data_IF_146874443810
#
_entry.id   IF_146874443810
#
_cell.length_a   1.000
_cell.length_b   1.000
_cell.length_c   1.000
_cell.angle_alpha   90.00
_cell.angle_beta   90.00
_cell.angle_gamma   90.00
#
_symmetry.space_group_name_H-M   'P 1'
#
loop_
_entity.id
_entity.type
_entity.pdbx_description
1 polymer ?
#
# COMPACT_ATOMS: atom_id res chain seq x y z
N UNK A 1 -10.25 -12.53 30.20
CA UNK A 1 -11.26 -12.16 29.13
C UNK A 1 -11.00 -12.00 27.87
N UNK A 2 -11.49 -13.11 26.63
CA UNK A 2 -10.74 -12.97 25.46
C UNK A 2 -11.64 -11.83 25.16
N UNK A 3 -11.40 -11.16 24.39
CA UNK A 3 -12.10 -10.26 23.64
C UNK A 3 -13.39 -11.13 22.11
N UNK A 4 -14.64 -10.54 22.64
CA UNK A 4 -15.40 -11.31 21.30
C UNK A 4 -14.61 -10.73 19.90
N UNK A 5 -14.85 -11.80 19.29
CA UNK A 5 -13.49 -11.23 17.77
C UNK A 5 -15.10 -10.16 16.51
N UNK A 6 -16.48 -10.81 17.13
CA UNK A 6 -17.50 -9.54 16.80
C UNK A 6 -17.43 -7.97 16.88
N UNK A 7 -16.79 -7.55 17.96
CA UNK A 7 -16.21 -6.63 18.20
C UNK A 7 -15.13 -6.06 17.28
N UNK A 8 -13.99 -6.93 16.97
CA UNK A 8 -13.39 -7.00 16.10
C UNK A 8 -14.04 -5.89 14.73
N UNK A 9 -15.00 -6.95 14.26
CA UNK A 9 -15.33 -6.42 12.94
C UNK A 9 -16.05 -5.46 12.78
N UNK A 10 -17.02 -4.86 13.75
CA UNK A 10 -18.11 -3.77 14.33
C UNK A 10 -17.15 -2.32 14.46
N UNK A 11 -15.87 -2.76 15.25
CA UNK A 11 -15.29 -1.34 15.83
C UNK A 11 -14.14 -1.38 14.80
N UNK A 12 -13.41 -2.09 13.73
CA UNK A 12 -12.76 -2.11 12.97
C UNK A 12 -12.63 -0.53 11.83
N UNK A 13 -11.69 0.33 11.54
CA UNK A 13 -11.61 1.20 10.78
C UNK A 13 -11.49 1.29 9.30
N UNK A 14 -12.42 0.31 8.73
CA UNK A 14 -12.10 -0.51 7.27
C UNK A 14 -11.33 0.40 6.09
N UNK A 15 -11.86 2.22 6.31
CA UNK A 15 -11.87 3.24 5.16
C UNK A 15 -10.88 3.96 5.78
N UNK A 16 -9.97 3.58 6.80
CA UNK A 16 -8.93 4.36 7.27
C UNK A 16 -8.22 4.80 6.35
N UNK A 17 -7.21 3.74 5.72
CA UNK A 17 -6.37 4.29 4.56
C UNK A 17 -7.02 4.69 3.18
N UNK A 18 -8.24 4.72 3.04
CA UNK A 18 -8.60 5.25 1.66
C UNK A 18 -8.86 7.00 2.36
N UNK A 19 -9.98 6.86 3.47
CA UNK A 19 -10.06 8.11 3.81
C UNK A 19 -9.04 9.25 3.65
N UNK A 20 -7.33 8.80 4.28
CA UNK A 20 -6.54 9.41 5.03
C UNK A 20 -5.57 9.58 3.50
N UNK A 21 -5.85 8.73 2.19
CA UNK A 21 -5.40 9.07 1.14
C UNK A 21 -6.12 9.71 0.45
N UNK A 22 -7.63 9.56 0.75
CA UNK A 22 -8.86 11.03 0.23
C UNK A 22 -8.42 12.31 0.33
N UNK A 23 -8.22 12.43 1.57
CA UNK A 23 -7.56 14.05 2.71
C UNK A 23 -6.63 14.20 2.15
N UNK A 24 -5.18 13.29 1.71
CA UNK A 24 -4.02 14.43 1.58
C UNK A 24 -4.06 14.56 0.08
N UNK A 25 -4.57 13.82 -0.40
CA UNK A 25 -4.99 14.23 -2.40
C UNK A 25 -5.62 15.17 -2.35
N UNK A 26 -6.78 15.44 -1.31
CA UNK A 26 -7.26 16.84 -1.45
C UNK A 26 -6.67 18.05 -1.47
N UNK A 27 -5.52 17.99 -0.44
CA UNK A 27 -4.58 18.79 0.08
C UNK A 27 -3.94 19.10 -0.99
N UNK A 28 -3.17 18.10 -1.15
CA UNK A 28 -2.10 17.88 -2.96
C UNK A 28 -3.08 18.72 -3.98
N UNK A 29 -4.27 18.75 -4.34
CA UNK A 29 -5.00 19.10 -5.69
C UNK A 29 -5.25 20.49 -5.57
N UNK A 30 -5.15 21.08 -4.56
CA UNK A 30 -5.53 22.56 -4.20
C UNK A 30 -4.52 23.20 -3.11
N UNK A 31 -3.24 23.01 -3.07
CA UNK A 31 -2.52 23.39 -2.29
C UNK A 31 -2.50 25.22 -1.63
N UNK A 32 -2.73 25.84 -2.50
CA UNK A 32 -2.67 27.18 -2.22
C UNK A 32 -3.41 27.70 -1.25
N UNK A 33 -4.93 26.75 -1.40
CA UNK A 33 -6.13 27.25 -0.78
C UNK A 33 -5.14 26.60 0.81
N UNK A 34 -5.26 25.10 0.54
CA UNK A 34 -5.33 24.54 2.27
C UNK A 34 -3.95 25.17 2.90
N UNK A 35 -2.71 26.14 2.06
CA UNK A 35 -1.31 27.01 2.59
C UNK A 35 -1.95 27.97 3.75
N UNK A 36 -3.73 28.49 3.25
CA UNK A 36 -3.69 29.17 4.01
C UNK A 36 -4.89 28.95 5.19
N UNK A 37 -5.81 28.50 4.84
CA UNK A 37 -6.38 27.29 6.18
C UNK A 37 -5.68 26.75 7.03
N UNK A 38 -4.41 25.95 7.13
CA UNK A 38 -3.76 25.32 8.02
C UNK A 38 -2.32 26.14 8.80
N UNK A 39 -1.59 27.17 7.61
CA UNK A 39 -0.83 27.90 8.39
C UNK A 39 -1.16 29.85 8.66
N UNK A 40 -1.45 30.35 9.96
CA UNK A 40 -1.61 30.99 10.05
C UNK A 40 -0.52 32.59 9.57
N UNK A 41 -0.02 32.29 8.84
CA UNK A 41 1.06 32.72 8.01
C UNK A 41 1.12 32.58 6.46
N UNK A 42 1.46 33.68 5.54
CA UNK A 42 2.36 33.02 4.33
C UNK A 42 3.55 32.52 4.56
N UNK A 43 3.32 31.02 3.46
CA UNK A 43 4.58 30.57 3.68
C UNK A 43 5.06 30.87 2.25
N UNK A 44 7.12 30.89 2.72
CA UNK A 44 7.87 31.22 1.51
C UNK A 44 8.16 30.09 0.42
N UNK A 45 8.83 30.21 -0.49
CA UNK A 45 9.22 29.32 -1.52
C UNK A 45 9.62 27.59 -0.97
N UNK A 46 10.45 27.82 -0.03
CA UNK A 46 11.31 26.57 0.87
C UNK A 46 10.72 25.61 1.42
N UNK A 47 9.52 26.63 2.26
CA UNK A 47 8.46 26.21 3.34
C UNK A 47 7.38 25.46 2.35
N UNK A 48 6.50 25.80 1.44
CA UNK A 48 5.83 25.46 0.30
C UNK A 48 6.48 23.94 -0.28
N UNK A 49 7.58 24.04 -0.75
CA UNK A 49 8.04 22.93 -1.47
C UNK A 49 8.16 21.66 -0.02
N UNK A 50 8.97 22.34 1.37
CA UNK A 50 8.68 21.11 2.15
C UNK A 50 7.46 20.93 2.95
N UNK A 51 6.13 21.25 2.36
CA UNK A 51 4.95 21.21 2.74
C UNK A 51 4.57 20.23 1.63
N UNK A 52 4.36 20.51 0.35
CA UNK A 52 4.15 19.57 -0.62
C UNK A 52 4.84 18.33 -0.86
N UNK A 53 6.41 18.16 -0.69
CA UNK A 53 6.90 17.02 -0.12
C UNK A 53 6.67 16.01 1.40
N UNK A 54 6.09 16.84 2.19
CA UNK A 54 5.92 16.04 3.26
C UNK A 54 4.08 15.21 2.94
N UNK A 55 3.51 15.88 2.59
CA UNK A 55 2.22 15.12 1.75
C UNK A 55 1.81 14.31 0.94
N UNK A 56 3.17 14.54 0.11
CA UNK A 56 3.56 13.11 -1.25
C UNK A 56 3.98 11.63 -0.34
N UNK A 57 5.05 12.34 0.81
CA UNK A 57 5.77 11.55 1.28
C UNK A 57 4.17 10.51 1.81
N UNK A 58 3.84 11.44 2.83
CA UNK A 58 2.68 11.22 4.05
C UNK A 58 1.62 10.19 3.05
N UNK A 59 1.18 10.34 1.48
CA UNK A 59 0.38 9.54 0.86
C UNK A 59 1.18 8.23 0.40
N UNK A 60 2.37 8.34 -0.07
CA UNK A 60 2.98 6.94 -0.22
C UNK A 60 3.64 6.31 1.15
N UNK A 61 3.38 6.70 2.08
CA UNK A 61 3.90 5.82 3.55
C UNK A 61 2.49 5.30 3.59
N UNK A 62 1.50 5.69 3.50
CA UNK A 62 -0.32 5.53 3.67
C UNK A 62 -0.22 4.48 2.71
N UNK A 63 -0.57 4.35 1.44
CA UNK A 63 -0.03 3.17 0.48
C UNK A 63 0.44 1.92 0.80
N UNK A 64 1.83 1.90 1.66
CA UNK A 64 2.70 1.07 1.87
C UNK A 64 2.02 0.43 3.40
N UNK A 65 1.84 1.28 3.95
CA UNK A 65 1.21 1.17 5.19
C UNK A 65 -0.53 -0.01 5.12
N UNK A 66 -1.22 0.64 3.89
CA UNK A 66 -2.50 0.36 3.80
C UNK A 66 -2.15 -1.58 2.92
N UNK A 67 -0.72 -1.25 1.81
CA UNK A 67 -0.59 -2.46 1.92
C UNK A 67 -0.52 -4.07 3.19
N UNK A 68 0.27 -3.73 3.79
CA UNK A 68 1.15 -3.85 4.96
C UNK A 68 -0.55 -4.49 5.71
N UNK A 69 -1.45 -3.81 6.33
CA UNK A 69 -2.53 -3.88 6.94
C UNK A 69 -2.93 -4.79 6.18
N UNK A 70 -3.47 -4.61 4.74
CA UNK A 70 -3.99 -5.53 3.75
C UNK A 70 -3.82 -7.33 3.96
N UNK A 71 -1.95 -6.95 3.97
CA UNK A 71 -1.79 -8.46 3.95
C UNK A 71 -1.63 -9.52 5.43
N UNK A 72 -1.36 -8.36 6.60
CA UNK A 72 -1.73 -9.06 7.60
C UNK A 72 -2.91 -10.11 7.75
N UNK A 73 -4.31 -8.76 7.62
CA UNK A 73 -5.85 -9.03 7.99
C UNK A 73 -6.12 -10.40 7.06
N UNK A 74 -5.63 -10.19 5.78
CA UNK A 74 -5.69 -11.50 4.67
C UNK A 74 -5.12 -12.75 5.00
N UNK A 75 -3.45 -12.39 5.54
CA UNK A 75 -2.94 -14.37 6.00
C UNK A 75 -3.41 -14.19 7.64
N UNK A 76 -4.34 -13.47 7.82
CA UNK A 76 -4.95 -13.78 9.62
C UNK A 76 -6.39 -14.66 9.32
N UNK A 77 -6.56 -13.91 8.12
CA UNK A 77 -8.68 -14.50 7.83
C UNK A 77 -8.05 -15.74 6.79
N UNK A 78 -6.69 -16.21 6.53
CA UNK A 78 -6.84 -17.57 5.46
C UNK A 78 -6.79 -18.65 6.53
N UNK A 79 -7.87 -19.43 6.03
CA UNK A 79 -8.05 -20.83 6.18
C UNK A 79 -6.87 -21.73 6.06
N UNK A 80 -5.91 -21.67 5.34
CA UNK A 80 -4.84 -22.16 5.25
C UNK A 80 -4.43 -22.72 6.11
N UNK A 81 -4.43 -24.61 6.71
CA UNK A 81 -3.67 -24.81 7.88
C UNK A 81 -4.93 -25.84 8.51
N UNK A 82 -4.36 -26.65 9.97
CA UNK A 82 -5.11 -27.36 10.56
C UNK A 82 -6.07 -26.76 11.00
N UNK A 83 -6.26 -25.53 11.16
CA UNK A 83 -7.27 -24.45 12.03
C UNK A 83 -8.38 -24.81 10.85
N UNK A 84 -9.75 -24.69 11.88
CA UNK A 84 -10.74 -24.77 11.62
C UNK A 84 -11.14 -23.76 10.65
N UNK A 85 -11.87 -23.24 10.02
CA UNK A 85 -12.37 -21.91 9.23
C UNK A 85 -13.11 -21.27 10.32
N UNK A 86 -12.55 -20.67 11.56
CA UNK A 86 -13.24 -19.58 12.20
C UNK A 86 -12.77 -18.48 12.49
N UNK A 87 -13.38 -17.43 11.79
CA UNK A 87 -13.10 -15.71 11.90
C UNK A 87 -12.99 -15.12 13.11
N UNK A 88 -13.45 -16.34 14.76
CA UNK A 88 -13.56 -16.12 15.65
C UNK A 88 -11.41 -15.75 16.11
N UNK A 89 -10.54 -16.65 15.10
CA UNK A 89 -9.46 -16.79 15.79
C UNK A 89 -8.71 -15.39 14.73
N UNK A 90 -9.18 -14.51 14.53
CA UNK A 90 -9.01 -13.23 13.31
C UNK A 90 -7.95 -12.41 14.56
N UNK A 91 -8.14 -12.28 15.76
CA UNK A 91 -7.47 -11.64 16.99
C UNK A 91 -6.28 -12.07 17.37
N UNK A 92 -6.44 -13.24 17.29
CA UNK A 92 -5.37 -14.66 18.04
C UNK A 92 -4.07 -14.39 16.53
N UNK A 93 -4.63 -14.27 15.54
CA UNK A 93 -4.04 -14.41 14.20
C UNK A 93 -2.64 -13.54 14.15
N UNK A 94 -3.50 -12.26 14.56
CA UNK A 94 -3.67 -10.49 14.06
C UNK A 94 -2.43 -10.73 15.29
N UNK A 95 -2.65 -10.75 16.42
CA UNK A 95 -1.74 -10.79 17.74
C UNK A 95 -0.19 -12.01 17.60
N UNK A 96 -0.49 -12.62 17.03
CA UNK A 96 0.89 -13.43 16.82
C UNK A 96 1.22 -13.34 15.09
N UNK A 97 0.87 -12.24 14.56
CA UNK A 97 1.98 -12.04 13.33
C UNK A 97 3.02 -11.21 13.61
N UNK A 98 4.08 -12.27 12.74
CA UNK A 98 5.45 -11.69 13.43
C UNK A 98 5.96 -10.90 11.60
N UNK A 99 6.30 -9.55 12.19
CA UNK A 99 7.02 -9.00 10.81
C UNK A 99 7.30 -9.46 9.38
N UNK A 100 8.80 -10.15 9.87
CA UNK A 100 9.64 -10.77 9.50
C UNK A 100 8.93 -12.53 8.49
N UNK A 101 7.91 -12.99 9.11
CA UNK A 101 7.01 -14.17 8.45
C UNK A 101 5.79 -13.15 7.62
N UNK A 102 5.18 -12.28 7.87
CA UNK A 102 4.35 -11.85 6.76
C UNK A 102 4.93 -11.35 5.59
N UNK A 103 6.03 -10.65 5.74
CA UNK A 103 6.82 -10.06 4.47
C UNK A 103 7.67 -11.53 3.44
N UNK A 104 7.99 -12.43 4.60
CA UNK A 104 8.51 -13.53 3.41
C UNK A 104 6.74 -14.05 3.00
N UNK A 105 6.43 -14.20 3.02
CA UNK A 105 4.61 -14.41 2.68
C UNK A 105 4.61 -13.52 1.50
N UNK A 106 4.35 -12.14 1.56
CA UNK A 106 4.31 -11.58 0.41
C UNK A 106 5.36 -11.84 -0.45
N UNK A 107 6.91 -11.69 -0.32
CA UNK A 107 7.85 -11.92 -1.52
C UNK A 107 7.23 -12.97 -2.16
N UNK A 108 6.92 -14.26 -1.26
CA UNK A 108 6.83 -15.32 -2.29
C UNK A 108 5.20 -15.10 -3.33
N UNK A 109 4.34 -14.72 -2.90
CA UNK A 109 3.64 -13.44 -4.05
C UNK A 109 3.93 -13.09 -5.10
N UNK A 110 4.83 -12.10 -4.91
CA UNK A 110 5.26 -11.06 -5.82
C UNK A 110 6.07 -12.15 -6.39
N UNK A 111 7.46 -12.64 -5.99
CA UNK A 111 7.92 -14.11 -6.85
C UNK A 111 7.56 -15.24 -7.63
N UNK A 112 6.24 -14.87 -7.67
CA UNK A 112 5.44 -16.22 -8.31
C UNK A 112 5.30 -17.83 -7.41
N UNK A 113 6.48 -17.81 -6.24
CA UNK A 113 6.87 -18.57 -5.65
C UNK A 113 5.40 -19.35 -4.85
N UNK A 114 4.72 -18.38 -4.62
CA UNK A 114 3.20 -18.75 -4.11
C UNK A 114 2.18 -18.69 -5.43
N UNK A 115 1.65 -19.72 -5.42
CA UNK A 115 0.47 -19.23 -6.43
C UNK A 115 -0.33 -18.89 -5.61
N UNK A 116 -1.25 -18.16 -5.99
CA UNK A 116 -2.79 -17.48 -5.67
C UNK A 116 -3.85 -18.65 -5.85
N UNK A 117 -3.79 -19.50 -6.45
CA UNK A 117 -4.36 -20.74 -7.00
C UNK A 117 -5.18 -21.05 -5.80
N UNK A 118 -4.42 -21.26 -4.79
CA UNK A 118 -5.30 -21.74 -3.31
C UNK A 118 -6.83 -20.96 -3.15
N UNK A 119 -6.65 -19.64 -3.69
CA UNK A 119 -8.07 -19.08 -3.76
C UNK A 119 -9.37 -20.08 -4.33
N UNK A 120 -8.87 -20.48 -5.24
CA UNK A 120 -9.99 -20.92 -6.14
C UNK A 120 -10.66 -22.50 -5.69
N UNK A 121 -9.76 -22.79 -4.47
CA UNK A 121 -9.26 -24.45 -3.78
C UNK A 121 -11.15 -24.20 -2.87
N UNK A 122 -11.97 -24.95 -3.12
CA UNK A 122 -13.38 -25.65 -2.39
C UNK A 122 -13.20 -25.59 -0.92
N UNK A 123 -13.94 -25.13 -0.37
CA UNK A 123 -14.35 -25.66 0.82
C UNK A 123 -16.04 -25.46 1.53
N UNK A 124 -15.89 -26.53 2.03
CA UNK A 124 -17.02 -26.35 2.66
C UNK A 124 -17.57 -25.50 3.51
N UNK A 125 -18.48 -24.56 3.43
CA UNK A 125 -18.89 -23.74 4.45
C UNK A 125 -20.44 -23.48 4.97
N UNK A 126 -21.21 -24.32 6.02
CA UNK A 126 -22.37 -24.74 6.03
C UNK A 126 -22.31 -25.56 4.66
N UNK A 127 -23.63 -24.93 4.06
CA UNK A 127 -24.12 -26.18 3.18
C UNK A 127 -23.66 -26.27 2.01
N UNK A 128 -22.99 -25.22 1.21
CA UNK A 128 -22.08 -24.88 -0.09
C UNK A 128 -20.94 -24.92 0.14
N UNK A 129 -20.35 -25.42 -1.00
CA UNK A 129 -19.13 -25.41 -1.31
C UNK A 129 -18.55 -24.24 -2.02
N UNK A 130 -18.30 -23.29 -1.65
CA UNK A 130 -17.50 -21.79 -1.97
C UNK A 130 -15.68 -22.01 -2.35
N UNK A 131 -15.11 -21.33 -3.02
CA UNK A 131 -13.69 -20.96 -3.18
C UNK A 131 -13.40 -20.40 -1.86
N UNK A 132 -12.01 -20.70 -1.27
CA UNK A 132 -11.38 -19.52 -0.22
C UNK A 132 -11.53 -17.85 -1.06
N UNK A 133 -11.04 -17.92 -2.17
CA UNK A 133 -11.32 -16.33 -2.68
C UNK A 133 -12.92 -15.95 -2.12
N UNK A 134 -13.73 -17.15 -2.72
CA UNK A 134 -15.53 -16.07 -2.73
C UNK A 134 -15.31 -16.32 -0.69
N UNK A 135 -15.35 -16.95 -0.01
CA UNK A 135 -14.99 -17.06 1.69
C UNK A 135 -14.24 -15.75 1.93
N UNK A 136 -13.25 -15.36 1.57
CA UNK A 136 -12.66 -14.34 1.87
C UNK A 136 -13.08 -12.84 1.88
N UNK A 137 -13.68 -12.61 0.54
CA UNK A 137 -13.90 -11.41 -0.33
C UNK A 137 -15.32 -11.37 -0.33
N UNK A 138 -16.50 -12.38 -0.56
CA UNK A 138 -17.63 -12.26 -0.79
C UNK A 138 -18.16 -13.12 0.62
N UNK A 139 -17.96 -13.40 1.64
CA UNK A 139 -18.56 -14.42 2.35
C UNK A 139 -20.17 -14.46 2.31
N UNK A 140 -20.67 -13.33 2.59
CA UNK A 140 -22.79 -12.93 3.33
C UNK A 140 -23.10 -12.84 1.90
N UNK A 141 -22.58 -13.06 1.00
CA UNK A 141 -23.27 -13.43 -0.39
C UNK A 141 -23.99 -14.21 -0.73
N UNK A 142 -23.42 -15.94 -0.43
CA UNK A 142 -23.77 -17.03 -0.53
C UNK A 142 -25.40 -17.66 0.38
N UNK A 143 -25.20 -16.81 1.10
CA UNK A 143 -26.87 -16.64 2.53
C UNK A 143 -27.81 -16.24 1.34
N UNK A 144 -28.04 -15.62 0.98
CA UNK A 144 -29.24 -15.32 -0.47
C UNK A 144 -29.61 -16.12 -1.14
N UNK A 145 -30.61 -16.89 -0.82
CA UNK A 145 -30.93 -18.47 -0.86
C UNK A 145 -31.23 -19.29 -2.65
N UNK A 146 -30.75 -18.42 -3.21
CA UNK A 146 -30.32 -18.76 -4.92
C UNK A 146 -29.03 -18.42 -5.60
N UNK A 147 -28.08 -17.90 -5.26
CA UNK A 147 -27.03 -17.79 -5.83
C UNK A 147 -27.03 -17.56 -7.67
N UNK A 148 -27.46 -17.10 -8.75
CA UNK A 148 -27.62 -17.37 -9.60
C UNK A 148 -25.99 -18.08 -10.41
N UNK A 149 -26.00 -18.48 -11.33
CA UNK A 149 -24.53 -18.68 -12.15
C UNK A 149 -24.18 -17.71 -12.54
N UNK A 150 -25.09 -16.71 -12.96
CA UNK A 150 -24.01 -15.26 -13.70
C UNK A 150 -23.62 -14.28 -12.41
N UNK A 151 -24.17 -14.11 -11.65
CA UNK A 151 -23.63 -14.09 -10.08
C UNK A 151 -22.16 -14.69 -9.64
N UNK A 152 -22.05 -16.02 -10.02
CA UNK A 152 -21.30 -17.23 -9.30
C UNK A 152 -20.39 -16.74 -10.22
N UNK A 153 -20.43 -16.55 -11.78
CA UNK A 153 -19.64 -16.20 -12.97
C UNK A 153 -18.55 -14.98 -12.24
N UNK A 154 -19.47 -13.40 -11.83
CA UNK A 154 -19.14 -12.43 -11.76
C UNK A 154 -18.38 -12.59 -10.75
N UNK A 155 -18.43 -13.32 -9.47
CA UNK A 155 -17.56 -13.60 -8.44
C UNK A 155 -15.87 -14.03 -8.77
N UNK A 156 -15.87 -14.93 -9.14
CA UNK A 156 -14.86 -15.46 -9.99
C UNK A 156 -14.48 -14.80 -10.68
N UNK A 157 -14.49 -14.13 -11.93
CA UNK A 157 -13.86 -13.09 -12.39
C UNK A 157 -13.37 -11.82 -11.72
N UNK A 158 -13.95 -11.51 -10.31
CA UNK A 158 -13.90 -10.45 -9.15
C UNK A 158 -12.64 -11.22 -9.10
N UNK A 159 -12.33 -12.55 -8.11
CA UNK A 159 -11.68 -12.95 -7.67
C UNK A 159 -10.15 -13.49 -8.66
N UNK A 160 -10.46 -13.54 -9.95
CA UNK A 160 -9.06 -13.52 -11.04
C UNK A 160 -8.76 -11.88 -10.99
N UNK A 161 -9.17 -10.90 -10.70
CA UNK A 161 -9.06 -9.10 -10.89
C UNK A 161 -8.22 -9.31 -9.62
N UNK A 162 -9.01 -9.62 -8.39
CA UNK A 162 -8.15 -9.46 -7.05
C UNK A 162 -6.77 -10.27 -7.20
N UNK A 163 -6.94 -11.49 -7.44
CA UNK A 163 -5.28 -11.94 -7.69
C UNK A 163 -4.42 -11.19 -8.06
N UNK A 164 -4.74 -10.97 -9.63
CA UNK A 164 -3.67 -10.07 -10.08
C UNK A 164 -3.61 -8.51 -9.73
N UNK A 165 -4.44 -7.90 -9.16
CA UNK A 165 -4.04 -6.96 -7.86
C UNK A 165 -3.04 -7.67 -6.96
N UNK A 166 -3.17 -8.39 -5.89
CA UNK A 166 -2.24 -8.95 -5.33
C UNK A 166 -1.06 -8.77 -5.50
N UNK A 167 -0.79 -9.50 -6.75
CA UNK A 167 0.61 -9.67 -7.05
C UNK A 167 1.17 -8.61 -7.21
N UNK A 168 0.65 -7.39 -8.08
CA UNK A 168 1.11 -5.58 -8.32
C UNK A 168 1.42 -5.33 -6.78
N UNK A 169 0.46 -5.46 -5.30
CA UNK A 169 0.46 -4.71 -4.46
C UNK A 169 2.04 -5.54 -3.14
N UNK A 170 2.04 -6.92 -3.72
CA UNK A 170 3.26 -7.18 -3.45
C UNK A 170 4.45 -7.39 -4.09
N UNK A 171 4.92 -6.86 -4.99
CA UNK A 171 5.42 -6.04 -6.14
C UNK A 171 6.23 -5.08 -5.62
N UNK A 172 5.16 -4.15 -5.05
CA UNK A 172 5.31 -2.56 -4.34
C UNK A 172 6.24 -3.02 -3.18
N UNK A 173 5.07 -3.82 -2.49
CA UNK A 173 5.73 -3.92 -0.98
C UNK A 173 7.27 -4.56 -1.00
N UNK A 174 7.88 -5.51 -2.01
CA UNK A 174 9.23 -6.11 -2.03
C UNK A 174 9.96 -4.94 -1.49
N UNK A 175 9.87 -4.01 -2.10
CA UNK A 175 11.14 -2.86 -2.15
C UNK A 175 10.45 -2.08 -0.80
N UNK A 176 11.09 -2.81 0.34
CA UNK A 176 10.77 -2.56 1.78
C UNK A 176 11.11 -1.51 2.25
N UNK A 177 13.03 -1.30 1.64
CA UNK A 177 14.05 -0.31 1.97
C UNK A 177 13.25 0.76 2.23
N UNK A 178 12.59 1.01 1.00
CA UNK A 178 12.04 2.49 0.77
C UNK A 178 11.29 2.82 1.94
N UNK A 179 10.34 2.04 2.22
CA UNK A 179 8.91 1.81 2.92
C UNK A 179 9.80 1.94 3.96
N UNK A 180 10.91 1.45 5.03
CA UNK A 180 11.68 1.44 6.33
C UNK A 180 12.49 2.99 6.31
N UNK A 181 13.19 3.89 5.03
CA UNK A 181 12.77 5.20 4.97
C UNK A 181 11.80 5.81 5.31
N UNK A 182 10.86 6.03 4.96
CA UNK A 182 9.43 6.82 5.35
C UNK A 182 9.36 6.70 6.42
N UNK A 183 9.77 5.26 7.24
CA UNK A 183 9.03 4.77 8.98
C UNK A 183 10.00 5.80 9.89
N UNK A 184 11.13 6.56 9.19
CA UNK A 184 12.29 6.57 10.18
C UNK A 184 12.73 8.14 9.82
N UNK A 185 11.58 8.83 8.92
CA UNK A 185 11.67 10.21 8.68
C UNK A 185 13.09 10.58 8.05
N UNK A 186 14.19 10.63 8.73
CA UNK A 186 15.32 11.23 8.94
C UNK A 186 16.36 10.53 7.71
N UNK A 187 15.83 9.51 6.87
CA UNK A 187 16.60 9.02 5.85
C UNK A 187 16.35 9.45 4.51
N UNK A 188 15.30 10.31 4.36
CA UNK A 188 14.37 11.03 3.03
C UNK A 188 14.91 12.26 2.81
N UNK A 189 15.49 13.03 2.16
CA UNK A 189 15.89 14.53 1.71
C UNK A 189 15.51 14.39 -0.20
N UNK A 190 15.03 15.64 -0.31
CA UNK A 190 14.65 16.11 -1.49
C UNK A 190 16.12 16.50 -1.99
N UNK A 191 16.89 15.53 -2.30
CA UNK A 191 18.31 15.13 -2.94
C UNK A 191 19.07 16.23 -3.83
N UNK A 192 18.12 15.62 -5.40
CA UNK A 192 18.28 15.73 -6.36
C UNK A 192 17.03 15.91 -7.27
N UNK A 193 17.32 17.65 -7.50
CA UNK A 193 16.31 18.81 -8.32
C UNK A 193 16.39 18.30 -9.74
N UNK A 194 17.55 18.19 -10.20
CA UNK A 194 17.67 17.60 -11.87
C UNK A 194 18.79 16.86 -12.01
N UNK A 195 18.56 16.32 -12.94
CA UNK A 195 19.53 15.65 -13.93
C UNK A 195 19.78 15.76 -15.01
N UNK A 196 21.23 16.27 -15.39
CA UNK A 196 21.74 16.64 -16.30
C UNK A 196 22.16 15.13 -17.42
N UNK A 197 22.17 15.50 -18.55
CA UNK A 197 23.43 14.61 -19.77
C UNK A 197 23.88 15.58 -20.57
N UNK A 198 25.29 15.85 -20.24
CA UNK A 198 25.49 16.70 -21.67
C UNK A 198 27.16 16.30 -22.52
N UNK A 199 27.76 17.51 -22.79
CA UNK A 199 28.87 17.17 -23.35
C UNK A 199 29.59 17.42 -22.81
N UNK A 200 30.66 17.22 -21.84
CA UNK A 200 31.70 17.98 -21.12
C UNK A 200 32.70 19.05 -21.92
N UNK A 201 33.11 18.53 -23.27
CA UNK A 201 33.62 19.41 -24.05
C UNK A 201 32.91 20.52 -24.10
N UNK A 202 31.79 20.65 -24.43
CA UNK A 202 31.23 21.63 -25.09
C UNK A 202 30.12 22.43 -24.00
N UNK A 203 29.92 21.65 -22.93
CA UNK A 203 29.12 22.35 -21.78
C UNK A 203 27.84 22.44 -22.14
N UNK A 204 27.58 21.47 -23.40
CA UNK A 204 26.17 21.60 -24.05
C UNK A 204 25.09 20.44 -23.24
N UNK A 205 24.05 21.37 -22.43
CA UNK A 205 22.65 20.09 -22.07
C UNK A 205 22.10 19.34 -23.44
N UNK A 206 22.19 18.05 -23.32
CA UNK A 206 21.47 17.54 -24.24
C UNK A 206 20.25 16.95 -23.83
N UNK A 207 20.02 16.64 -22.37
CA UNK A 207 19.01 15.99 -21.56
C UNK A 207 18.84 16.61 -20.41
N UNK A 208 17.76 17.53 -19.69
CA UNK A 208 17.73 17.85 -18.50
C UNK A 208 16.01 16.78 -18.22
N UNK A 209 16.30 16.26 -17.17
CA UNK A 209 15.10 15.67 -16.32
C UNK A 209 14.87 16.67 -14.98
N UNK A 210 13.38 17.13 -14.70
CA UNK A 210 13.27 17.54 -13.75
C UNK A 210 13.09 16.67 -12.26
N UNK A 211 13.49 16.40 -11.49
CA UNK A 211 13.66 15.65 -10.80
C UNK A 211 12.80 16.44 -9.30
N UNK A 212 12.53 17.60 -9.18
CA UNK A 212 11.86 18.64 -7.98
C UNK A 212 11.11 17.92 -7.29
N UNK A 213 10.20 16.90 -7.81
CA UNK A 213 8.76 16.12 -7.71
C UNK A 213 9.49 14.72 -6.76
N UNK A 214 10.72 14.45 -6.96
CA UNK A 214 11.38 12.99 -6.10
C UNK A 214 11.71 13.41 -5.04
N UNK A 215 12.09 12.41 -4.32
CA UNK A 215 12.80 12.03 -2.69
C UNK A 215 13.58 11.22 -3.24
N UNK A 216 14.86 11.26 -2.34
CA UNK A 216 15.82 10.93 -2.08
C UNK A 216 16.15 9.66 -0.76
N UNK A 217 16.37 8.23 -0.86
CA UNK A 217 16.34 7.60 0.36
C UNK A 217 17.85 6.83 0.39
N UNK A 218 18.28 7.51 1.76
CA UNK A 218 19.51 6.99 1.58
C UNK A 218 19.31 5.39 2.72
N UNK A 219 20.09 4.53 1.96
CA UNK A 219 20.12 2.62 2.43
C UNK A 219 21.49 2.30 2.79
N UNK A 220 21.69 1.96 3.44
CA UNK A 220 22.95 1.25 3.62
C UNK A 220 23.71 0.64 3.18
N UNK A 221 24.76 0.51 2.24
CA UNK A 221 25.54 -0.12 1.46
C UNK A 221 26.18 -1.37 1.97
N UNK A 222 26.72 -2.18 1.60
CA UNK A 222 27.35 -3.16 1.69
C UNK A 222 28.70 -3.17 2.44
N UNK A 223 29.14 -1.91 1.68
CA UNK A 223 31.17 -1.49 2.16
C UNK A 223 30.69 -0.47 3.29
N UNK A 224 31.74 -0.35 3.98
CA UNK A 224 31.42 0.36 5.02
C UNK A 224 31.67 1.84 4.74
N UNK A 225 32.01 2.08 3.25
CA UNK A 225 32.38 3.51 3.51
C UNK A 225 31.28 4.08 2.29
N UNK A 226 29.99 3.48 1.71
CA UNK A 226 29.74 3.40 0.65
C UNK A 226 28.10 3.95 1.27
N UNK A 227 27.11 4.55 0.99
CA UNK A 227 26.00 5.37 0.89
C UNK A 227 25.19 4.89 -0.51
N UNK A 228 23.92 3.84 -0.52
CA UNK A 228 23.41 4.41 -1.62
C UNK A 228 22.11 5.09 -1.61
N UNK A 229 21.93 5.44 -2.67
CA UNK A 229 21.06 6.41 -2.89
C UNK A 229 20.00 5.91 -3.48
N UNK A 230 18.82 6.35 -3.65
CA UNK A 230 17.66 5.51 -4.39
C UNK A 230 16.88 7.09 -4.43
N UNK A 231 16.59 7.38 -5.64
CA UNK A 231 15.67 8.66 -5.93
C UNK A 231 14.38 8.47 -6.94
N UNK A 232 13.53 8.34 -6.14
CA UNK A 232 11.82 8.19 -7.06
C UNK A 232 11.54 9.40 -7.26
N UNK A 233 10.60 9.37 -8.09
CA UNK A 233 9.54 10.29 -8.72
C UNK A 233 8.07 9.38 -8.02
N UNK A 234 7.55 10.84 -7.11
CA UNK A 234 6.50 10.47 -6.94
C UNK A 234 5.18 10.58 -7.92
N UNK A 235 4.63 9.72 -7.81
CA UNK A 235 3.48 9.69 -8.88
C UNK A 235 2.36 9.58 -8.00
N UNK A 236 1.45 10.54 -7.40
CA UNK A 236 0.67 11.22 -6.98
C UNK A 236 -0.80 10.49 -6.63
N UNK A 237 -1.32 10.14 -8.75
CA UNK A 237 -2.30 9.59 -9.08
C UNK A 237 -2.41 8.05 -8.67
N UNK A 238 -1.12 7.49 -9.02
CA UNK A 238 -0.71 5.84 -8.86
C UNK A 238 -1.11 5.64 -7.54
N UNK A 239 -0.14 6.29 -6.38
CA UNK A 239 -0.12 5.76 -5.25
C UNK A 239 -1.87 6.52 -3.93
N UNK A 240 -2.89 7.28 -4.51
CA UNK A 240 -3.59 7.56 -3.95
C UNK A 240 -4.82 6.39 -4.94
N UNK A 241 -4.98 6.25 -6.19
CA UNK A 241 -5.25 4.99 -6.76
C UNK A 241 -5.42 3.49 -6.17
N UNK A 242 -3.94 3.06 -5.91
CA UNK A 242 -3.66 2.09 -5.35
C UNK A 242 -4.11 1.84 -4.13
N UNK A 243 -3.91 2.86 -3.41
CA UNK A 243 -4.42 3.30 -1.89
C UNK A 243 -5.82 2.48 -1.86
N UNK A 244 -6.64 3.22 -2.43
CA UNK A 244 -8.32 3.42 -2.45
C UNK A 244 -8.09 1.69 -2.65
N UNK A 245 -7.68 0.99 -3.98
CA UNK A 245 -7.73 -0.19 -4.44
C UNK A 245 -7.32 -1.31 -3.15
N UNK A 246 -6.36 -1.25 -2.39
CA UNK A 246 -6.13 -1.97 -1.34
C UNK A 246 -7.02 -2.09 0.13
N UNK A 247 -7.42 -0.50 0.15
CA UNK A 247 -8.20 -0.33 1.38
C UNK A 247 -9.77 -0.65 0.99
N UNK A 248 -10.19 -0.58 -0.39
CA UNK A 248 -11.35 -1.31 -0.63
C UNK A 248 -11.21 -3.05 -0.34
N UNK A 249 -9.84 -3.42 -0.80
CA UNK A 249 -9.90 -4.93 -0.52
C UNK A 249 -10.09 -5.14 1.48
N UNK A 250 -9.38 -4.17 1.91
CA UNK A 250 -9.88 -4.79 3.22
C UNK A 250 -10.95 -3.90 3.82
N UNK A 251 -12.09 -3.04 2.62
CA UNK A 251 -13.17 -3.14 3.38
C UNK A 251 -14.13 -3.77 2.76
N UNK A 252 -13.82 -5.32 1.81
CA UNK A 252 -14.59 -6.25 1.50
C UNK A 252 -13.97 -7.16 2.77
N UNK A 253 -13.08 -7.63 3.17
CA UNK A 253 -12.63 -8.75 4.17
C UNK A 253 -13.77 -8.49 5.78
N UNK A 254 -13.62 -6.96 5.57
CA UNK A 254 -14.50 -6.78 7.27
C UNK A 254 -15.64 -6.42 6.78
N UNK A 255 -16.55 -5.71 5.89
CA UNK A 255 -18.09 -5.71 5.33
C UNK A 255 -18.54 -7.05 5.25
N UNK A 256 -18.14 -7.74 4.58
CA UNK A 256 -18.77 -9.20 4.32
C UNK A 256 -18.76 -10.17 5.54
N UNK A 257 -18.14 -9.88 6.49
CA UNK A 257 -17.92 -10.50 7.71
C UNK A 257 -18.87 -10.15 8.68
N UNK A 258 -18.62 -8.61 8.64
CA UNK A 258 -19.85 -7.86 9.31
C UNK A 258 -21.23 -8.34 9.07
N UNK A 259 -21.60 -8.13 7.98
CA UNK A 259 -22.95 -8.31 7.49
C UNK A 259 -23.17 -9.51 7.72
N UNK A 260 -22.03 -11.14 7.71
CA UNK A 260 -22.53 -12.42 7.89
C UNK A 260 -22.76 -12.71 9.57
N UNK A 261 -22.00 -11.92 10.44
CA UNK A 261 -22.49 -11.72 11.65
C UNK A 261 -23.63 -11.00 12.53
N UNK A 262 -24.17 -10.34 11.44
CA UNK A 262 -25.57 -9.32 11.80
C UNK A 262 -26.71 -10.23 11.18
N UNK A 263 -26.17 -11.07 9.89
CA UNK A 263 -27.82 -11.58 9.27
C UNK A 263 -28.42 -12.67 9.85
N UNK A 264 -27.98 -12.88 11.23
CA UNK A 264 -29.30 -13.74 11.90
C UNK A 264 -30.05 -12.47 12.66
N UNK A 265 -29.82 -11.54 12.84
CA UNK A 265 -30.63 -10.36 13.47
C UNK A 265 -31.36 -9.48 12.66
N UNK A 266 -31.32 -9.08 10.96
CA UNK A 266 -31.13 -8.09 10.41
C UNK A 266 -31.22 -8.57 8.82
N UNK A 267 -31.38 -9.57 8.38
CA UNK A 267 -31.21 -9.82 7.27
C UNK A 267 -32.31 -8.97 5.84
N UNK A 268 -33.16 -8.18 6.50
CA UNK A 268 -33.90 -7.25 5.08
C UNK A 268 -33.44 -6.70 5.30
N UNK A 269 -32.58 -5.47 6.24
CA UNK A 269 -32.09 -4.19 5.89
C UNK A 269 -30.66 -3.90 4.94
N UNK A 270 -30.33 -5.55 4.95
CA UNK A 270 -29.07 -5.84 3.99
C UNK A 270 -29.29 -6.53 2.64
N UNK A 271 -30.40 -6.34 2.24
CA UNK A 271 -31.13 -6.67 0.76
C UNK A 271 -30.56 -5.82 -0.50
N UNK A 272 -30.49 -4.69 0.29
CA UNK A 272 -30.07 -3.55 -0.80
C UNK A 272 -28.82 -3.04 -1.02
N UNK A 273 -27.91 -3.39 -0.57
CA UNK A 273 -26.44 -3.25 -0.61
C UNK A 273 -25.89 -3.40 -1.67
N UNK A 274 -25.05 -2.79 -2.66
CA UNK A 274 -24.43 -2.55 -4.03
C UNK A 274 -23.89 -3.37 -3.69
N UNK A 275 -23.43 -5.00 -4.33
CA UNK A 275 -22.34 -5.69 -4.45
C UNK A 275 -21.23 -5.05 -5.18
N UNK A 276 -19.90 -5.14 -4.97
CA UNK A 276 -18.78 -4.38 -5.65
C UNK A 276 -17.68 -5.34 -6.52
N UNK A 277 -17.64 -5.70 -7.83
CA UNK A 277 -16.64 -6.51 -8.40
C UNK A 277 -15.77 -5.72 -8.46
N UNK A 278 -14.14 -6.21 -8.59
CA UNK A 278 -13.15 -6.12 -8.68
C UNK A 278 -12.83 -6.61 -10.41
N UNK A 279 -12.22 -5.34 -11.51
CA UNK A 279 -11.89 -5.86 -12.67
C UNK A 279 -10.61 -5.69 -13.02
N UNK A 280 -10.02 -6.75 -13.88
CA UNK A 280 -7.95 -6.77 -14.08
C UNK A 280 -8.05 -5.44 -15.14
N UNK A 281 -9.35 -4.95 -15.87
CA UNK A 281 -9.22 -3.33 -16.67
C UNK A 281 -8.74 -2.17 -15.61
N UNK A 282 -10.13 -2.22 -14.67
CA UNK A 282 -9.76 -0.94 -13.69
C UNK A 282 -8.77 -1.50 -12.81
N UNK A 283 -8.36 -2.33 -12.18
CA UNK A 283 -7.19 -2.48 -11.28
C UNK A 283 -5.64 -2.34 -11.95
N UNK A 284 -5.63 -2.20 -13.89
CA UNK A 284 -4.38 -1.80 -14.12
C UNK A 284 -4.37 -0.76 -14.80
N UNK A 285 -5.68 0.00 -14.73
CA UNK A 285 -5.36 1.45 -14.97
C UNK A 285 -5.15 2.25 -13.62
N UNK A 286 -5.24 1.67 -11.88
CA UNK A 286 -5.12 2.24 -11.12
C UNK A 286 -3.24 2.04 -10.63
N UNK A 287 -2.94 0.79 -11.62
CA UNK A 287 -2.08 0.57 -11.33
C UNK A 287 -0.37 1.62 -12.92
N UNK A 288 -1.51 2.50 -13.49
CA UNK A 288 -0.72 2.90 -14.89
C UNK A 288 0.03 4.17 -13.87
N UNK A 289 1.47 4.12 -14.42
CA UNK A 289 2.69 4.45 -13.52
C UNK A 289 2.35 6.28 -15.25
N UNK A 290 2.47 7.32 -14.86
CA UNK A 290 2.84 8.71 -15.46
C UNK A 290 3.64 9.52 -15.50
N UNK A 291 4.70 8.74 -14.76
CA UNK A 291 6.33 9.42 -14.55
C UNK A 291 6.69 8.46 -15.78
N UNK A 292 7.87 9.34 -16.40
CA UNK A 292 9.35 9.12 -17.05
C UNK A 292 10.38 8.16 -16.87
N UNK A 293 10.80 8.41 -15.45
CA UNK A 293 11.68 8.09 -14.63
C UNK A 293 11.26 7.48 -13.24
N UNK A 294 11.05 6.05 -12.82
CA UNK A 294 10.60 5.81 -11.70
C UNK A 294 11.59 5.88 -10.59
N UNK A 295 12.94 5.02 -11.15
CA UNK A 295 14.02 5.46 -9.96
C UNK A 295 15.26 5.89 -10.61
N UNK A 296 15.54 6.66 -10.11
CA UNK A 296 17.09 6.59 -10.02
C UNK A 296 18.32 6.53 -8.58
N UNK A 297 19.08 5.24 -9.28
CA UNK A 297 19.91 4.48 -8.32
C UNK A 297 21.36 4.75 -8.37
N UNK A 298 22.09 5.59 -7.65
CA UNK A 298 23.40 5.70 -7.55
C UNK A 298 24.19 5.40 -6.16
N UNK A 299 25.62 5.27 -5.87
CA UNK A 299 26.09 4.96 -4.85
C UNK A 299 27.08 6.07 -4.68
N UNK A 300 27.01 6.64 -3.90
CA UNK A 300 28.32 7.36 -3.63
C UNK A 300 28.94 6.76 -2.37
N UNK A 301 30.46 7.02 -2.67
CA UNK A 301 31.69 6.22 -1.67
C UNK A 301 32.17 7.47 -0.86
N UNK A 302 32.50 7.83 0.32
CA UNK A 302 33.00 8.52 1.06
C UNK A 302 34.07 8.57 1.55
N UNK A 303 35.24 9.77 0.62
CA UNK A 303 36.72 9.20 1.28
C UNK A 303 37.02 9.85 2.53
N UNK A 304 38.02 9.42 2.88
CA UNK A 304 38.71 10.10 4.37
C UNK A 304 38.70 11.22 4.37
N UNK A 305 38.79 11.78 3.30
CA UNK A 305 39.20 14.00 2.87
C UNK A 305 37.72 14.29 3.08
N UNK A 306 36.46 13.72 2.66
CA UNK A 306 35.30 13.85 2.92
C UNK A 306 34.74 13.80 4.17
N UNK A 307 35.64 12.79 4.94
CA UNK A 307 34.80 12.96 6.52
C UNK A 307 35.56 13.90 7.40
N UNK A 308 36.89 14.56 7.01
CA UNK A 308 37.57 15.12 7.79
C UNK A 308 37.35 17.02 7.56
N UNK A 309 36.64 17.06 6.20
CA UNK A 309 36.11 18.01 6.02
C UNK A 309 34.80 18.29 6.76
N UNK A 310 33.85 17.95 6.99
CA UNK A 310 32.98 17.93 8.03
C UNK A 310 33.61 17.57 9.22
N UNK A 311 34.48 17.27 9.72
CA UNK A 311 35.14 17.48 11.28
C UNK A 311 35.36 18.90 12.06
N UNK A 312 36.25 19.65 10.29
CA UNK A 312 36.69 20.72 10.85
C UNK A 312 36.12 21.52 10.80
N UNK A 313 34.18 21.87 9.89
CA UNK A 313 33.28 22.44 9.96
C UNK A 313 32.60 22.49 11.76
N UNK A 314 32.79 21.41 12.06
CA UNK A 314 32.63 21.83 13.59
C UNK A 314 32.91 21.89 14.77
N UNK A 315 34.44 22.33 14.44
CA UNK A 315 35.55 22.86 15.08
C UNK A 315 35.15 24.24 15.11
N UNK A 316 34.49 25.39 14.52
CA UNK A 316 34.36 26.20 14.31
C UNK A 316 33.22 27.23 14.93
N UNK A 317 32.23 26.47 15.31
CA UNK A 317 31.02 26.73 15.62
C UNK A 317 31.06 26.53 17.16
#
# INVERSE_FOLDING_TARGET
MIPDPKIFYQTYLKDYHGTKATYLKKILDDLPKYEKEIFDKELDEEEKDQFRLTLKSDLRQTYFHAIETFFELFFALNPHGKQKFDDLNVLYNLANSAGPETYNKISKIALNENSLEFLDEKIKFSEFDISIGHYLFYMGIFKAATMSKELQDEIDKSIDAIKYGLKILATDFINREEYNAYKHGLRIIPAVKAFMLGDVKTNEIKIKWDLSDSMSFYLKSKSPNEVKIITKLSDISRDYSMTMFCSRLIYHLIFYRRLTLKFEKDAEKYKKFPITFFGKEPIAKCNKVNVAIQDLEYTMTLTESDLEIQSTVNDKT
#
